data_IF_153433534338
#
_entry.id   IF_153433534338
#
_cell.length_a   1.000
_cell.length_b   1.000
_cell.length_c   1.000
_cell.angle_alpha   90.00
_cell.angle_beta   90.00
_cell.angle_gamma   90.00
#
_symmetry.space_group_name_H-M   'P 1'
#
loop_
_entity.id
_entity.type
_entity.pdbx_description
1 polymer ?
#
# COMPACT_ATOMS: atom_id res chain seq x y z
N UNK A 1 -4.57 -24.11 -12.56
CA UNK A 1 -3.60 -23.62 -11.61
C UNK A 1 -3.57 -22.50 -11.28
N UNK A 2 -4.00 -22.60 -10.01
CA UNK A 2 -4.10 -20.99 -9.17
C UNK A 2 -2.67 -20.40 -9.28
N UNK A 3 -3.07 -19.05 -10.10
CA UNK A 3 -1.90 -18.21 -9.99
C UNK A 3 -1.55 -17.56 -8.41
N UNK A 4 -0.35 -17.19 -8.01
CA UNK A 4 0.70 -17.25 -7.15
C UNK A 4 -0.20 -15.61 -7.04
N UNK A 5 -0.69 -14.85 -6.25
CA UNK A 5 -0.62 -13.58 -5.81
C UNK A 5 0.85 -12.70 -5.88
N UNK A 6 0.86 -12.23 -6.96
CA UNK A 6 2.66 -11.16 -7.03
C UNK A 6 2.75 -10.08 -6.33
N UNK A 7 1.48 -9.18 -6.56
CA UNK A 7 1.99 -7.89 -6.22
C UNK A 7 0.03 -7.26 -6.15
N UNK A 8 0.74 -6.27 -4.48
CA UNK A 8 -0.71 -5.66 -4.42
C UNK A 8 -0.51 -4.08 -3.91
N UNK A 9 -1.33 -3.65 -4.94
CA UNK A 9 -1.57 -2.35 -4.91
C UNK A 9 -2.98 -1.66 -3.97
N UNK A 10 -1.72 -0.36 -2.82
CA UNK A 10 -2.70 0.12 -2.19
C UNK A 10 -3.32 1.35 -2.10
N UNK A 11 -4.27 1.98 -1.97
CA UNK A 11 -4.80 3.10 -2.10
C UNK A 11 -5.55 3.44 -1.41
N UNK A 12 -5.64 5.18 -0.94
CA UNK A 12 -6.84 5.64 -0.30
C UNK A 12 -7.67 6.13 -0.73
N UNK A 13 -9.12 5.69 -0.54
CA UNK A 13 -10.29 6.65 -1.74
C UNK A 13 -10.95 7.53 -0.40
N UNK A 14 -11.45 8.58 -0.67
CA UNK A 14 -12.24 9.57 0.68
C UNK A 14 -11.49 10.55 1.07
N UNK A 15 -11.96 10.59 1.93
CA UNK A 15 -10.72 11.80 2.99
C UNK A 15 -9.95 10.97 4.13
N UNK A 16 -9.25 11.46 5.07
CA UNK A 16 -8.63 10.47 5.75
C UNK A 16 -9.29 10.36 6.92
N UNK A 17 -8.98 9.45 7.71
CA UNK A 17 -9.53 9.03 8.66
C UNK A 17 -8.60 7.89 9.47
N UNK A 18 -8.84 8.21 10.91
CA UNK A 18 -8.30 7.34 11.76
C UNK A 18 -8.38 5.92 11.59
N UNK A 19 -7.00 4.83 11.37
CA UNK A 19 -6.15 4.05 10.94
C UNK A 19 -6.36 4.11 10.13
N UNK A 20 -6.21 4.74 8.96
CA UNK A 20 -5.55 4.47 7.72
C UNK A 20 -4.42 3.48 7.19
N UNK A 21 -3.40 4.81 8.35
CA UNK A 21 -1.96 4.37 8.04
C UNK A 21 -1.77 3.12 8.74
N UNK A 22 -2.62 2.94 9.85
CA UNK A 22 -2.57 1.69 10.33
C UNK A 22 -2.51 -0.04 9.39
N UNK A 23 -3.54 0.03 8.49
CA UNK A 23 -4.49 -0.66 7.68
C UNK A 23 -2.99 -0.85 7.08
N UNK A 24 -2.14 0.20 6.20
CA UNK A 24 -1.60 0.67 5.18
C UNK A 24 -0.26 -0.36 5.65
N UNK A 25 0.19 -0.16 6.96
CA UNK A 25 1.40 -0.60 7.51
C UNK A 25 0.94 -1.87 7.64
N UNK A 26 0.30 -2.36 7.86
CA UNK A 26 -0.41 -3.80 8.04
C UNK A 26 -0.57 -4.49 6.71
N UNK A 27 -1.12 -4.12 5.86
CA UNK A 27 -0.81 -5.20 4.56
C UNK A 27 0.67 -5.17 3.94
N UNK A 28 1.33 -3.93 4.07
CA UNK A 28 2.26 -3.68 3.75
C UNK A 28 3.77 -4.72 4.22
N UNK A 29 3.39 -5.14 5.43
CA UNK A 29 4.69 -5.30 5.78
C UNK A 29 4.35 -7.00 6.19
N UNK A 30 3.05 -7.52 5.80
CA UNK A 30 2.37 -8.72 6.02
C UNK A 30 2.52 -9.44 4.58
N UNK A 31 2.54 -8.14 3.35
CA UNK A 31 2.51 -8.71 1.90
C UNK A 31 4.24 -9.16 1.85
N UNK A 32 4.95 -8.33 1.97
CA UNK A 32 6.40 -8.27 2.15
C UNK A 32 6.79 -9.68 2.99
N UNK A 33 6.37 -10.03 3.81
CA UNK A 33 6.93 -11.26 4.42
C UNK A 33 6.32 -12.39 4.11
N UNK A 34 5.69 -12.42 3.05
CA UNK A 34 4.81 -13.39 2.47
C UNK A 34 5.32 -13.24 0.84
N UNK A 35 6.35 -12.51 0.50
CA UNK A 35 7.32 -12.24 -0.75
C UNK A 35 6.25 -11.92 -2.20
N UNK A 36 5.41 -10.61 -1.72
CA UNK A 36 4.62 -10.19 -2.43
C UNK A 36 5.10 -8.69 -2.85
N UNK A 37 4.98 -8.09 -3.64
CA UNK A 37 5.30 -7.03 -3.93
C UNK A 37 4.22 -6.42 -3.87
N UNK A 38 4.48 -4.94 -3.13
CA UNK A 38 3.38 -3.99 -2.93
C UNK A 38 3.98 -2.56 -3.36
N UNK A 39 2.79 -2.02 -4.00
CA UNK A 39 2.62 -0.54 -4.73
C UNK A 39 1.75 0.50 -3.97
N UNK A 40 2.34 1.32 -3.63
CA UNK A 40 1.60 2.57 -2.80
C UNK A 40 1.49 3.59 -3.96
N UNK A 41 -0.35 3.92 -4.16
CA UNK A 41 -0.68 4.62 -5.41
C UNK A 41 -1.13 5.78 -4.67
N UNK A 42 -0.75 6.70 -4.87
CA UNK A 42 -1.12 8.26 -4.31
C UNK A 42 -1.99 9.23 -4.66
N UNK A 43 -2.97 9.77 -4.08
CA UNK A 43 -4.14 10.39 -4.23
C UNK A 43 -5.24 9.39 -5.07
N UNK A 44 -5.22 8.31 -4.49
CA UNK A 44 -6.51 7.54 -4.77
C UNK A 44 -6.43 6.70 -6.03
N UNK A 45 -7.81 7.18 -6.94
CA UNK A 45 -8.19 6.94 -7.95
C UNK A 45 -7.37 7.66 -8.89
N UNK A 46 -7.15 9.45 -8.45
CA UNK A 46 -6.68 10.07 -9.72
C UNK A 46 -4.88 9.24 -9.88
N UNK A 47 -4.19 9.24 -8.81
CA UNK A 47 -3.28 9.13 -8.85
C UNK A 47 -3.21 7.92 -9.85
N UNK A 48 -4.09 6.87 -9.61
CA UNK A 48 -4.00 5.07 -10.39
C UNK A 48 -3.76 5.77 -12.12
N UNK A 49 -4.94 6.62 -12.11
CA UNK A 49 -5.27 7.11 -13.57
C UNK A 49 -4.12 7.54 -13.90
N UNK A 50 -3.35 8.33 -13.10
CA UNK A 50 -2.09 9.35 -13.67
C UNK A 50 -0.52 8.33 -13.63
N UNK A 51 -0.93 7.20 -13.14
CA UNK A 51 0.75 6.31 -12.84
C UNK A 51 1.32 7.02 -11.82
N UNK A 52 0.81 7.70 -10.76
CA UNK A 52 1.24 8.11 -9.44
C UNK A 52 1.79 6.73 -8.65
N UNK A 53 2.40 5.78 -8.88
CA UNK A 53 2.66 3.87 -8.53
C UNK A 53 3.88 4.59 -7.70
N UNK A 54 4.33 4.14 -6.41
CA UNK A 54 5.62 3.50 -6.10
C UNK A 54 5.90 2.45 -5.47
N UNK A 55 6.44 1.73 -5.31
CA UNK A 55 7.08 0.55 -4.71
C UNK A 55 7.08 1.06 -3.16
N UNK A 56 6.14 0.14 -2.51
CA UNK A 56 6.70 -0.01 -1.58
C UNK A 56 7.53 -0.75 -0.97
N UNK A 57 8.46 -0.69 -0.01
CA UNK A 57 9.37 -1.67 0.83
C UNK A 57 8.89 -1.26 2.43
N UNK A 58 9.54 -2.33 3.53
CA UNK A 58 9.39 -1.76 5.19
C UNK A 58 9.58 -0.59 5.18
N UNK A 59 10.69 -0.23 5.16
CA UNK A 59 10.50 1.21 5.42
C UNK A 59 9.96 2.37 4.96
N UNK A 60 9.22 2.13 4.06
CA UNK A 60 8.04 2.89 3.46
C UNK A 60 7.05 3.50 3.97
N UNK A 61 6.93 2.31 5.23
CA UNK A 61 5.78 2.45 6.12
C UNK A 61 6.02 2.66 7.41
N UNK A 62 7.16 3.09 7.57
CA UNK A 62 7.42 3.19 9.53
C UNK A 62 7.41 4.37 9.60
N UNK A 63 6.80 4.50 10.89
CA UNK A 63 6.83 5.34 11.68
C UNK A 63 5.38 6.52 10.90
N UNK A 64 4.53 5.91 9.94
CA UNK A 64 3.22 6.33 9.55
C UNK A 64 2.24 6.31 10.27
N UNK A 65 2.58 5.43 11.41
CA UNK A 65 1.43 5.08 12.76
C UNK A 65 0.81 6.24 13.79
N UNK A 66 2.04 7.18 13.56
CA UNK A 66 2.05 8.40 14.42
C UNK A 66 1.82 9.96 14.14
N UNK A 67 1.98 9.48 12.20
CA UNK A 67 1.60 10.50 11.86
C UNK A 67 -0.09 11.28 12.15
#
# INVERSE_FOLDING_TARGET
>A
MFQSLKCIGILTSGGDAPGMNAAIRAVTRTAIYNDIEVKGIYRGFKGLITGEIEPFKTNSVSNIIQR
#
